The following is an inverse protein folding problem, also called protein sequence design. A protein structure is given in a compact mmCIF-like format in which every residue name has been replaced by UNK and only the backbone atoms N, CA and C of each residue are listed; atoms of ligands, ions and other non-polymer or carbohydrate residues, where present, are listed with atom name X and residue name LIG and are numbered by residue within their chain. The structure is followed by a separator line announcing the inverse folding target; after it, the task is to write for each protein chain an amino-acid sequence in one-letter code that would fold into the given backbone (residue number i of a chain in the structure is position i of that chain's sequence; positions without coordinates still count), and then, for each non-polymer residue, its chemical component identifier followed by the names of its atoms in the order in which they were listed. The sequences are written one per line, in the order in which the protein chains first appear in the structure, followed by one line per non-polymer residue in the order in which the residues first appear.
data_IF_051528347079
#
_entry.id   IF_051528347079
#
_cell.length_a   1.000
_cell.length_b   1.000
_cell.length_c   1.000
_cell.angle_alpha   90.00
_cell.angle_beta   90.00
_cell.angle_gamma   90.00
#
_symmetry.space_group_name_H-M   'P 1'
#
loop_
_entity.id
_entity.type
_entity.pdbx_description
1 polymer ?
#
# COMPACT_ATOMS: atom_id res chain seq x y z
N UNK A 1 30.62 28.98 41.28
CA UNK A 1 29.76 28.28 39.96
C UNK A 1 28.59 27.79 40.67
N UNK A 2 27.51 28.13 40.30
CA UNK A 2 26.24 27.72 41.18
C UNK A 2 25.85 26.52 40.43
N UNK A 3 25.26 25.49 41.20
CA UNK A 3 24.48 24.08 40.77
C UNK A 3 23.43 24.41 39.72
N UNK A 4 23.00 25.17 39.34
CA UNK A 4 21.62 25.64 38.78
C UNK A 4 22.43 26.43 37.27
N UNK A 5 23.81 26.60 37.53
CA UNK A 5 24.39 26.87 35.90
C UNK A 5 25.08 26.15 35.21
N UNK A 6 25.20 24.96 36.46
CA UNK A 6 25.80 23.80 35.15
C UNK A 6 24.55 22.86 35.27
N UNK A 7 23.55 22.79 35.44
CA UNK A 7 22.46 21.95 34.82
C UNK A 7 21.86 22.90 34.06
N UNK A 8 21.75 23.81 33.75
CA UNK A 8 21.41 24.61 32.44
C UNK A 8 22.33 24.53 31.29
N UNK A 9 23.97 24.68 31.48
CA UNK A 9 24.14 24.34 30.42
C UNK A 9 24.25 22.63 29.67
N UNK A 10 24.15 21.83 30.71
CA UNK A 10 24.64 20.18 30.43
C UNK A 10 22.90 20.05 29.71
N UNK A 11 21.40 21.24 30.16
CA UNK A 11 20.20 20.45 29.74
C UNK A 11 20.48 21.46 28.01
N UNK A 12 21.30 22.36 27.83
CA UNK A 12 21.14 23.31 26.91
C UNK A 12 22.34 21.87 25.41
N UNK A 13 23.03 21.62 26.12
CA UNK A 13 24.08 20.93 25.54
C UNK A 13 24.04 19.65 24.86
N UNK A 14 22.51 18.83 25.95
CA UNK A 14 21.79 17.81 25.11
C UNK A 14 21.02 18.51 24.25
N UNK A 15 20.19 19.65 24.29
CA UNK A 15 19.10 19.96 23.54
C UNK A 15 19.98 19.95 22.41
N UNK A 16 21.14 20.54 22.28
CA UNK A 16 22.19 21.01 21.15
C UNK A 16 22.48 19.50 19.89
N UNK A 17 22.41 18.59 21.17
CA UNK A 17 23.23 17.39 20.31
C UNK A 17 22.10 16.44 19.90
N UNK A 18 21.02 16.45 20.46
CA UNK A 18 19.80 15.89 20.04
C UNK A 18 18.80 16.39 19.00
N UNK A 19 19.23 17.83 18.94
CA UNK A 19 18.08 18.75 17.92
C UNK A 19 18.24 18.46 16.34
N UNK A 20 19.51 18.43 15.98
CA UNK A 20 19.52 17.87 14.29
C UNK A 20 19.72 16.38 14.00
N UNK A 21 20.07 16.24 14.69
CA UNK A 21 20.03 14.23 14.06
C UNK A 21 18.66 13.46 14.27
N UNK A 22 18.09 13.13 15.63
CA UNK A 22 16.90 12.43 15.81
C UNK A 22 15.87 13.13 14.59
N UNK A 23 15.67 14.30 14.40
CA UNK A 23 14.83 15.37 12.98
C UNK A 23 15.14 14.52 11.81
N UNK A 24 16.42 14.02 11.22
CA UNK A 24 16.68 13.70 9.86
C UNK A 24 16.12 12.36 9.39
N UNK A 25 16.54 11.50 10.97
CA UNK A 25 16.38 9.93 10.74
C UNK A 25 14.72 10.14 10.62
N UNK A 26 14.12 10.71 11.51
CA UNK A 26 13.07 10.52 11.40
C UNK A 26 12.27 10.93 9.82
N UNK A 27 12.33 12.05 9.23
CA UNK A 27 12.14 12.13 8.20
C UNK A 27 12.41 11.05 7.30
N UNK A 28 13.59 10.35 7.47
CA UNK A 28 14.01 9.71 5.87
C UNK A 28 13.54 8.19 6.45
N UNK A 29 13.30 7.68 7.46
CA UNK A 29 12.47 6.62 7.60
C UNK A 29 11.10 6.47 7.10
N UNK A 30 10.40 7.61 6.99
CA UNK A 30 9.09 7.95 6.63
C UNK A 30 8.91 8.19 5.31
N UNK A 31 9.98 8.32 4.67
CA UNK A 31 10.42 8.50 3.41
C UNK A 31 10.49 7.06 2.52
N UNK A 32 11.18 6.59 3.19
CA UNK A 32 11.37 5.47 2.85
C UNK A 32 10.51 4.34 3.01
N UNK A 33 9.89 3.92 4.01
CA UNK A 33 8.62 3.75 4.19
C UNK A 33 7.34 3.86 2.78
N UNK A 34 7.23 5.12 2.87
CA UNK A 34 6.22 6.05 1.51
C UNK A 34 6.85 4.95 0.50
N UNK A 35 8.06 5.28 -0.19
CA UNK A 35 9.45 5.31 -1.15
C UNK A 35 8.55 3.68 -1.41
N UNK A 36 8.79 2.59 -0.65
CA UNK A 36 8.28 1.34 -0.66
C UNK A 36 7.01 0.59 -1.07
N UNK A 37 5.97 2.00 -0.31
CA UNK A 37 4.51 1.65 -0.66
C UNK A 37 4.41 1.63 -2.02
N UNK A 38 4.65 3.09 -2.09
CA UNK A 38 4.91 3.32 -3.86
C UNK A 38 4.88 2.26 -4.99
N UNK A 39 6.21 2.51 -4.50
CA UNK A 39 6.80 0.84 -5.55
C UNK A 39 5.73 -0.55 -5.14
N UNK A 40 5.28 -0.83 -4.48
CA UNK A 40 4.50 -1.64 -4.08
C UNK A 40 3.35 -1.06 -4.61
N UNK A 41 2.56 -0.18 -4.70
CA UNK A 41 0.89 0.19 -5.38
C UNK A 41 1.48 -0.18 -6.89
N UNK A 42 2.50 0.26 -7.72
CA UNK A 42 3.16 -0.15 -8.50
C UNK A 42 3.13 -1.72 -9.35
N UNK A 43 3.63 -2.45 -8.40
CA UNK A 43 4.05 -3.41 -8.59
C UNK A 43 2.61 -4.20 -8.37
N UNK A 44 1.67 -4.04 -7.94
CA UNK A 44 0.13 -4.56 -7.36
C UNK A 44 -0.22 -4.08 -8.94
N UNK A 45 -0.44 -3.19 -9.34
CA UNK A 45 -1.45 -2.69 -10.36
C UNK A 45 -0.89 -2.84 -11.83
N UNK A 46 0.42 -2.32 -11.78
CA UNK A 46 1.01 -2.83 -13.50
C UNK A 46 1.44 -4.45 -13.21
N UNK A 47 1.30 -5.09 -12.10
CA UNK A 47 2.43 -6.36 -12.28
C UNK A 47 3.36 -6.89 -13.56
N UNK A 48 4.60 -5.92 -12.76
CA UNK A 48 5.67 -6.37 -14.37
C UNK A 48 5.76 -7.64 -14.43
N UNK A 49 5.51 -8.89 -13.76
CA UNK A 49 5.82 -10.05 -14.01
C UNK A 49 4.96 -10.52 -15.06
N UNK A 50 3.86 -10.08 -15.29
CA UNK A 50 3.34 -10.37 -16.37
C UNK A 50 3.14 -9.53 -17.73
N UNK A 51 3.97 -9.03 -17.61
CA UNK A 51 4.49 -8.30 -19.20
C UNK A 51 5.94 -9.18 -19.47
N UNK A 52 7.11 -9.13 -18.48
CA UNK A 52 8.35 -9.80 -18.30
C UNK A 52 8.05 -11.22 -17.57
N UNK A 53 8.30 -12.26 -18.05
CA UNK A 53 8.12 -13.41 -17.52
C UNK A 53 9.65 -13.50 -16.89
N UNK A 54 10.82 -13.18 -16.75
CA UNK A 54 11.98 -13.16 -15.90
C UNK A 54 11.68 -12.30 -14.45
N UNK A 55 10.77 -11.56 -14.30
CA UNK A 55 10.71 -10.78 -13.30
C UNK A 55 9.71 -11.96 -12.23
N UNK A 56 9.13 -12.84 -12.75
CA UNK A 56 7.82 -13.63 -12.25
C UNK A 56 8.92 -14.20 -10.89
N UNK A 57 9.65 -14.49 -10.93
CA UNK A 57 10.68 -15.47 -9.69
C UNK A 57 10.73 -14.45 -8.65
N UNK A 58 10.72 -13.50 -8.88
CA UNK A 58 11.67 -12.38 -7.60
C UNK A 58 10.07 -11.83 -7.11
N UNK A 59 8.99 -11.99 -7.04
CA UNK A 59 7.88 -11.68 -6.32
C UNK A 59 7.84 -10.30 -5.80
N UNK A 60 8.20 -9.36 -6.85
CA UNK A 60 8.00 -8.10 -6.64
C UNK A 60 6.99 -7.34 -4.91
N UNK A 61 5.78 -7.89 -5.99
CA UNK A 61 4.78 -7.47 -5.26
C UNK A 61 4.83 -7.79 -3.82
N UNK A 62 5.23 -9.25 -3.20
CA UNK A 62 5.34 -9.77 -1.98
C UNK A 62 6.63 -8.51 -1.37
N UNK A 63 7.81 -8.26 -1.88
CA UNK A 63 9.07 -8.08 -1.68
C UNK A 63 8.71 -6.30 -1.17
N UNK A 64 8.50 -5.67 -2.03
CA UNK A 64 7.90 -4.05 -1.64
C UNK A 64 7.11 -4.09 -0.82
N UNK A 65 6.29 -4.69 -0.56
CA UNK A 65 5.07 -5.34 0.48
C UNK A 65 5.56 -5.09 1.51
N UNK A 66 6.65 -6.28 1.64
CA UNK A 66 7.58 -6.39 3.27
C UNK A 66 8.62 -5.78 3.14
N UNK A 67 9.17 -5.08 2.81
CA UNK A 67 10.03 -4.06 2.34
C UNK A 67 9.64 -3.02 3.64
N UNK A 68 7.93 -2.46 2.62
CA UNK A 68 7.45 -1.54 3.56
C UNK A 68 6.65 -1.49 4.60
N UNK A 69 6.53 -2.76 4.98
CA UNK A 69 5.77 -3.61 6.09
C UNK A 69 7.22 -3.53 7.58
N UNK A 70 8.01 -4.00 7.23
CA UNK A 70 9.65 -3.77 7.97
C UNK A 70 10.14 -2.40 8.29
N UNK A 71 9.91 -1.30 7.02
CA UNK A 71 10.45 -0.22 7.42
C UNK A 71 9.32 0.38 8.29
N UNK A 72 8.05 0.56 8.22
CA UNK A 72 7.49 1.12 9.02
C UNK A 72 7.38 0.35 10.28
N UNK A 73 7.32 -1.26 10.56
CA UNK A 73 7.74 -1.67 12.08
C UNK A 73 8.90 -1.11 12.47
N UNK A 74 9.99 -1.25 11.94
CA UNK A 74 11.21 -0.55 12.32
C UNK A 74 11.11 0.79 13.39
N UNK A 75 10.07 1.95 11.96
CA UNK A 75 10.08 3.07 12.66
C UNK A 75 9.10 3.20 14.12
N UNK A 76 8.57 2.30 14.13
CA UNK A 76 7.03 2.07 15.01
C UNK A 76 8.14 1.83 16.35
N UNK A 77 8.58 0.60 16.38
CA UNK A 77 9.31 0.38 16.99
C UNK A 77 10.20 1.01 17.90
N UNK A 78 11.12 2.00 17.08
CA UNK A 78 12.13 2.68 17.17
C UNK A 78 11.34 4.12 18.21
N UNK A 79 10.02 4.42 17.62
CA UNK A 79 8.80 5.80 18.77
C UNK A 79 9.73 6.65 17.51
N UNK A 80 9.59 6.25 15.96
CA UNK A 80 9.87 7.79 15.10
C UNK A 80 8.02 7.76 14.44
N UNK A 81 7.42 6.89 14.26
CA UNK A 81 6.16 6.48 13.97
C UNK A 81 5.25 6.55 14.95
N UNK A 82 4.36 7.37 15.12
CA UNK A 82 3.02 7.23 15.69
C UNK A 82 2.12 7.09 15.15
N UNK A 83 1.24 5.60 16.07
CA UNK A 83 0.14 5.03 15.49
C UNK A 83 -1.30 5.82 15.21
N UNK A 84 -1.62 6.50 14.15
CA UNK A 84 -2.89 6.83 14.06
C UNK A 84 -4.28 6.43 13.64
N UNK A 85 -4.69 6.34 14.94
CA UNK A 85 -6.12 5.71 15.53
C UNK A 85 -7.43 6.45 14.69
N UNK A 86 -7.36 5.75 13.79
CA UNK A 86 -8.62 6.47 12.79
C UNK A 86 -9.78 5.68 12.54
N UNK A 87 -10.90 6.64 12.78
CA UNK A 87 -11.82 5.62 12.83
C UNK A 87 -12.35 4.51 11.86
N UNK A 88 -11.75 4.50 10.60
CA UNK A 88 -11.74 3.86 9.33
C UNK A 88 -10.76 2.36 10.43
N UNK A 89 -9.90 2.39 10.75
CA UNK A 89 -8.59 1.71 11.27
C UNK A 89 -9.63 0.77 12.63
N UNK A 90 -10.14 1.57 13.38
CA UNK A 90 -11.45 1.17 14.55
C UNK A 90 -12.05 0.09 13.60
N UNK A 91 -13.00 0.91 12.37
CA UNK A 91 -14.15 -0.42 12.36
C UNK A 91 -13.17 -1.96 11.78
N UNK A 92 -12.57 -1.66 10.60
CA UNK A 92 -11.98 -2.11 9.97
C UNK A 92 -10.99 -3.37 11.05
N UNK A 93 -10.36 -3.24 12.19
CA UNK A 93 -10.62 -4.05 13.80
C UNK A 93 -11.84 -4.41 13.78
N UNK A 94 -12.76 -3.74 14.12
CA UNK A 94 -13.77 -5.01 14.39
C UNK A 94 -14.57 -5.45 13.76
N UNK A 95 -14.54 -5.25 12.46
CA UNK A 95 -14.82 -6.35 11.45
C UNK A 95 -14.00 -7.64 11.56
N UNK A 96 -12.51 -7.23 11.82
CA UNK A 96 -11.89 -8.39 11.59
C UNK A 96 -11.57 -9.13 12.90
N UNK A 97 -12.21 -8.73 14.15
CA UNK A 97 -12.37 -9.28 15.43
C UNK A 97 -13.58 -10.08 15.40
N UNK A 98 -14.72 -9.25 14.50
CA UNK A 98 -16.12 -10.31 14.70
C UNK A 98 -15.57 -11.59 13.30
N UNK A 99 -14.80 -11.16 12.20
CA UNK A 99 -14.49 -12.26 11.01
C UNK A 99 -13.88 -13.29 12.10
N UNK A 100 -12.95 -13.34 13.02
CA UNK A 100 -12.30 -13.80 14.05
C UNK A 100 -13.13 -14.67 14.95
N UNK A 101 -14.05 -14.32 15.57
CA UNK A 101 -15.23 -14.90 16.54
C UNK A 101 -16.45 -15.92 15.89
N UNK A 102 -16.27 -15.63 14.18
CA UNK A 102 -17.35 -15.77 13.42
C UNK A 102 -16.83 -17.48 13.17
N UNK A 103 -15.22 -17.80 12.57
CA UNK A 103 -14.64 -18.87 11.84
C UNK A 103 -15.15 -19.86 13.02
N UNK A 104 -14.74 -20.18 14.42
CA UNK A 104 -15.38 -21.24 14.99
C UNK A 104 -16.82 -22.01 14.97
N UNK A 105 -17.77 -20.77 14.40
CA UNK A 105 -19.25 -21.30 14.46
C UNK A 105 -19.20 -21.32 12.63
N UNK A 106 -18.63 -21.25 12.02
CA UNK A 106 -18.71 -21.08 10.43
C UNK A 106 -18.78 -22.70 9.93
N UNK A 107 -19.84 -22.89 9.13
CA UNK A 107 -20.27 -23.94 8.45
C UNK A 107 -19.12 -25.12 7.69
N UNK A 108 -18.17 -24.31 7.30
CA UNK A 108 -16.88 -24.48 6.91
C UNK A 108 -15.58 -24.15 7.40
N UNK A 109 -15.45 -24.46 8.58
CA UNK A 109 -14.13 -23.54 9.69
C UNK A 109 -13.17 -24.06 8.98
N UNK A 110 -12.39 -24.45 8.15
CA UNK A 110 -11.22 -24.52 7.15
C UNK A 110 -11.30 -23.53 6.24
N UNK A 111 -11.85 -23.73 5.28
CA UNK A 111 -12.41 -22.80 4.06
C UNK A 111 -12.25 -21.39 5.08
N UNK A 112 -13.05 -21.08 5.96
CA UNK A 112 -13.56 -19.69 6.49
C UNK A 112 -11.87 -19.04 7.14
N UNK A 113 -11.25 -20.40 7.75
CA UNK A 113 -9.93 -19.79 8.47
C UNK A 113 -8.67 -20.00 7.12
N UNK A 114 -8.64 -20.54 6.54
CA UNK A 114 -8.19 -20.30 5.11
C UNK A 114 -8.39 -19.10 4.42
N UNK A 115 -9.38 -18.34 4.62
CA UNK A 115 -10.04 -17.10 3.91
C UNK A 115 -9.52 -16.04 5.12
N UNK A 116 -9.36 -16.21 6.35
CA UNK A 116 -8.67 -15.27 7.31
C UNK A 116 -7.20 -15.11 7.49
N UNK A 117 -6.73 -16.25 7.18
CA UNK A 117 -5.12 -16.56 7.32
C UNK A 117 -4.65 -15.57 6.17
N UNK A 118 -5.35 -16.23 5.09
CA UNK A 118 -4.86 -15.66 3.37
C UNK A 118 -4.85 -14.76 2.43
N UNK A 119 -5.65 -14.51 2.83
CA UNK A 119 -6.68 -13.14 1.92
C UNK A 119 -6.87 -12.05 2.95
N UNK A 120 -7.97 -12.20 4.13
CA UNK A 120 -8.41 -11.21 4.65
C UNK A 120 -7.09 -10.46 5.58
N UNK A 121 -6.55 -11.71 6.31
CA UNK A 121 -5.22 -10.37 6.94
C UNK A 121 -4.31 -9.98 6.49
N UNK A 122 -3.81 -10.20 5.15
CA UNK A 122 -2.71 -9.57 3.88
C UNK A 122 -3.84 -8.29 3.72
N UNK A 123 -4.86 -8.20 3.46
CA UNK A 123 -5.90 -7.42 3.19
C UNK A 123 -6.04 -6.17 4.08
N UNK A 124 -5.77 -7.01 5.43
CA UNK A 124 -5.86 -5.80 6.77
C UNK A 124 -4.70 -5.13 6.75
N UNK A 125 -3.50 -6.24 6.93
CA UNK A 125 -1.98 -5.85 6.55
C UNK A 125 -2.00 -4.35 5.68
N UNK A 126 -2.40 -4.63 4.30
CA UNK A 126 -1.99 -3.37 3.45
C UNK A 126 -3.02 -2.17 3.59
N UNK A 127 -4.32 -2.23 4.22
CA UNK A 127 -5.20 -1.68 4.48
C UNK A 127 -4.46 -0.77 5.51
N UNK A 128 -3.95 -1.43 6.35
CA UNK A 128 -3.42 -0.57 7.82
C UNK A 128 -2.31 0.27 7.11
N UNK A 129 -1.32 -0.16 6.69
CA UNK A 129 -0.39 0.10 6.21
C UNK A 129 -0.33 1.90 5.17
N UNK A 130 -1.48 1.61 4.31
CA UNK A 130 -2.13 2.47 3.61
C UNK A 130 -2.61 3.80 4.29
N UNK A 131 -3.39 3.82 5.67
CA UNK A 131 -3.91 4.37 5.83
C UNK A 131 -3.03 5.01 7.49
N UNK A 132 -1.93 4.32 7.53
CA UNK A 132 -1.03 4.85 8.29
C UNK A 132 0.16 5.64 7.76
N UNK A 133 0.45 5.30 6.25
CA UNK A 133 1.22 6.23 5.75
C UNK A 133 1.10 7.35 4.76
N UNK A 134 -0.82 7.29 4.33
CA UNK A 134 -1.16 8.26 3.33
C UNK A 134 -1.66 9.34 4.36
N UNK A 135 -0.62 10.02 5.67
CA UNK A 135 -1.29 11.18 6.41
C UNK A 135 -1.75 12.51 5.46
N UNK A 136 -0.68 12.61 4.69
CA UNK A 136 -0.47 13.84 3.86
C UNK A 136 -1.46 13.73 2.21
N UNK A 137 -1.80 14.67 2.30
CA UNK A 137 -2.67 15.02 0.50
C UNK A 137 -1.35 14.84 -0.78
N UNK A 138 -0.45 14.92 -0.15
CA UNK A 138 0.55 15.22 -1.58
C UNK A 138 1.14 13.27 -1.96
N UNK A 139 1.05 12.43 -0.63
CA UNK A 139 1.17 11.30 -0.67
C UNK A 139 -0.13 10.49 -1.51
N UNK A 140 -0.84 10.89 -1.25
CA UNK A 140 -1.94 10.24 -1.71
C UNK A 140 -2.21 10.67 -3.03
N UNK A 141 -2.23 11.62 -3.70
CA UNK A 141 -1.93 12.03 -5.10
C UNK A 141 -0.75 11.29 -5.20
N UNK A 142 0.39 11.35 -5.58
CA UNK A 142 1.39 10.62 -5.88
C UNK A 142 0.97 9.04 -5.93
N UNK A 143 0.53 8.36 -4.89
CA UNK A 143 -0.04 6.90 -4.94
C UNK A 143 -1.57 6.95 -6.02
N UNK A 144 -2.03 7.59 -6.12
CA UNK A 144 -2.93 7.88 -7.09
C UNK A 144 -2.64 8.36 -8.78
N UNK A 145 -1.90 8.24 -8.89
CA UNK A 145 -1.05 9.12 -10.17
C UNK A 145 -0.08 7.76 -10.32
N UNK A 146 0.36 6.60 -9.72
CA UNK A 146 0.71 6.18 -9.76
C UNK A 146 -0.08 4.53 -10.25
N UNK A 147 -1.41 4.31 -9.48
CA UNK A 147 -2.49 3.82 -10.22
C UNK A 147 -2.80 3.67 -11.70
N UNK A 148 -3.27 5.34 -11.35
CA UNK A 148 -3.40 5.70 -13.11
C UNK A 148 -2.38 5.42 -14.02
N UNK A 149 -1.15 5.98 -13.48
CA UNK A 149 -0.42 5.57 -14.56
C UNK A 149 -0.16 4.14 -14.67
N UNK A 150 0.07 2.84 -13.78
CA UNK A 150 0.22 1.55 -14.09
C UNK A 150 -0.52 1.19 -15.06
N UNK A 151 -2.34 1.58 -14.49
CA UNK A 151 -3.61 1.35 -15.45
C UNK A 151 -3.18 1.47 -16.67
N UNK A 152 -3.03 2.45 -17.06
CA UNK A 152 -2.64 3.18 -18.78
C UNK A 152 -1.74 2.43 -19.29
N UNK A 153 -0.23 1.80 -18.81
CA UNK A 153 0.65 1.26 -19.25
C UNK A 153 -0.14 -0.24 -19.31
N UNK A 154 -0.57 -0.65 -18.69
CA UNK A 154 -1.25 -2.34 -18.76
C UNK A 154 -2.42 -2.18 -19.43
N UNK A 155 -3.27 -1.15 -19.81
CA UNK A 155 -4.28 -1.12 -20.67
C UNK A 155 -3.42 -0.94 -22.23
N UNK A 156 -2.58 -0.01 -21.87
CA UNK A 156 -1.82 0.27 -23.60
C UNK A 156 -1.39 -0.84 -24.09
N UNK A 157 -0.54 -1.79 -23.28
CA UNK A 157 0.26 -2.79 -23.53
C UNK A 157 -0.72 -4.03 -24.02
N UNK A 158 -1.99 -4.13 -23.64
CA UNK A 158 -2.89 -5.14 -23.42
C UNK A 158 -3.57 -4.81 -24.96
N UNK A 159 -3.74 -4.00 -25.37
CA UNK A 159 -4.58 -3.25 -26.55
C UNK A 159 -3.29 -3.62 -27.97
N UNK A 160 -1.90 -3.04 -27.46
CA UNK A 160 -0.87 -3.16 -28.84
C UNK A 160 -0.60 -4.99 -29.01
N UNK A 161 -0.66 -5.82 -27.43
CA UNK A 161 -0.52 -7.28 -27.81
C UNK A 161 -1.72 -7.82 -28.02
N UNK A 162 -3.01 -7.78 -27.87
CA UNK A 162 -3.74 -8.04 -28.29
C UNK A 162 -4.25 -8.88 -29.71
N UNK A 163 -2.99 -8.71 -30.68
CA UNK A 163 -3.20 -9.72 -31.64
C UNK A 163 -2.55 -11.02 -31.11
N UNK A 164 -1.85 -11.65 -29.56
CA UNK A 164 -1.73 -12.06 -28.87
C UNK A 164 -2.77 -12.65 -28.37
N UNK A 165 -3.77 -12.79 -28.24
CA UNK A 165 -4.62 -12.40 -26.77
C UNK A 165 -5.07 -14.44 -27.19
N UNK A 166 -5.01 -14.84 -26.00
CA UNK A 166 -5.96 -16.21 -25.28
C UNK A 166 -7.57 -16.03 -25.66
N UNK A 167 -7.57 -16.83 -26.71
CA UNK A 167 -9.24 -16.83 -27.40
C UNK A 167 -9.75 -18.37 -26.43
N UNK A 168 -10.78 -18.39 -26.15
CA UNK A 168 -11.82 -19.46 -25.12
C UNK A 168 -13.30 -19.86 -26.08
N UNK A 169 -12.83 -20.53 -27.24
CA UNK A 169 -14.48 -20.17 -28.36
C UNK A 169 -14.82 -19.15 -28.59
N UNK A 170 -15.45 -18.13 -28.37
CA UNK A 170 -15.50 -17.02 -29.23
C UNK A 170 -15.41 -15.71 -28.10
N UNK A 171 -14.75 -16.01 -27.20
CA UNK A 171 -14.44 -15.14 -25.90
C UNK A 171 -12.73 -14.83 -25.75
N UNK A 172 -12.37 -13.70 -26.10
CA UNK A 172 -11.28 -13.41 -25.89
C UNK A 172 -11.21 -13.24 -24.28
N UNK A 173 -10.56 -13.74 -23.83
CA UNK A 173 -9.85 -13.94 -22.34
C UNK A 173 -8.86 -13.02 -22.06
N UNK A 174 -8.01 -12.17 -22.83
CA UNK A 174 -7.22 -11.21 -23.12
C UNK A 174 -5.87 -11.61 -22.96
N UNK A 175 -4.58 -11.26 -22.52
CA UNK A 175 -3.30 -11.60 -23.02
C UNK A 175 -2.79 -13.06 -21.81
N UNK A 176 -3.53 -12.69 -20.99
CA UNK A 176 -2.86 -13.64 -19.41
C UNK A 176 -4.47 -14.02 -18.97
N UNK A 177 -4.68 -15.00 -18.19
CA UNK A 177 -5.71 -15.45 -17.17
C UNK A 177 -5.54 -14.27 -15.56
N UNK A 178 -4.09 -13.92 -15.52
CA UNK A 178 -3.81 -12.71 -14.63
C UNK A 178 -4.60 -11.14 -14.65
N UNK A 179 -4.33 -10.27 -14.63
CA UNK A 179 -4.48 -8.72 -14.30
C UNK A 179 -5.04 -8.38 -16.33
N UNK A 180 -4.00 -8.85 -16.92
CA UNK A 180 -4.29 -8.66 -17.94
C UNK A 180 -5.00 -9.32 -18.57
N UNK A 181 -6.15 -10.17 -18.18
CA UNK A 181 -7.31 -10.62 -18.68
C UNK A 181 -7.84 -9.64 -18.57
N UNK A 182 -9.10 -9.61 -20.01
CA UNK A 182 -9.64 -8.26 -19.75
C UNK A 182 -11.14 -8.35 -19.26
N UNK A 183 -11.68 -8.94 -18.55
CA UNK A 183 -12.56 -9.18 -17.41
C UNK A 183 -12.18 -8.19 -15.81
N UNK A 184 -10.63 -8.51 -15.93
CA UNK A 184 -9.97 -7.75 -14.78
C UNK A 184 -9.33 -6.03 -14.88
N UNK A 185 -8.62 -5.99 -16.08
CA UNK A 185 -9.03 -4.78 -16.86
C UNK A 185 -10.27 -4.05 -16.63
N UNK A 186 -11.05 -4.67 -17.23
CA UNK A 186 -12.37 -3.87 -17.11
C UNK A 186 -12.77 -3.44 -16.26
N UNK A 187 -12.77 -4.72 -14.50
CA UNK A 187 -13.26 -3.92 -13.33
C UNK A 187 -12.24 -2.93 -13.25
N UNK A 188 -10.68 -2.86 -13.37
CA UNK A 188 -10.25 -1.64 -12.41
C UNK A 188 -10.04 -0.84 -13.42
N UNK A 189 -10.81 -0.67 -14.54
CA UNK A 189 -10.93 0.57 -15.34
C UNK A 189 -12.48 1.01 -15.31
N UNK A 190 -13.82 0.73 -15.09
CA UNK A 190 -14.69 0.62 -14.52
C UNK A 190 -14.54 1.08 -12.77
N UNK A 191 -14.05 0.86 -12.00
CA UNK A 191 -13.48 1.68 -10.69
C UNK A 191 -12.61 2.71 -10.61
N UNK A 192 -11.25 2.92 -11.56
CA UNK A 192 -10.70 3.54 -11.41
C UNK A 192 -11.30 5.10 -11.93
N UNK A 193 -11.47 4.46 -13.56
CA UNK A 193 -12.36 6.25 -14.12
C UNK A 193 -13.98 7.31 -13.35
N UNK A 194 -14.67 6.54 -12.82
CA UNK A 194 -15.25 7.14 -11.91
C UNK A 194 -15.16 7.70 -11.02
N UNK A 195 -13.89 7.02 -9.96
CA UNK A 195 -13.07 7.26 -8.79
C UNK A 195 -12.57 8.99 -9.37
N UNK A 196 -11.64 8.88 -10.03
CA UNK A 196 -11.01 9.59 -10.48
C UNK A 196 -11.62 10.86 -10.93
N UNK A 197 -12.96 10.51 -11.72
CA UNK A 197 -13.96 11.84 -12.43
C UNK A 197 -14.49 11.97 -10.99
N UNK A 198 -14.66 11.69 -9.85
CA UNK A 198 -15.62 12.00 -8.58
C UNK A 198 -14.49 12.99 -7.31
N UNK A 199 -13.44 12.30 -7.68
CA UNK A 199 -12.19 12.89 -7.11
C UNK A 199 -12.30 14.32 -7.99
N UNK A 200 -11.90 15.01 -9.13
CA UNK A 200 -11.95 15.83 -9.78
C UNK A 200 -12.39 16.90 -9.71
N UNK A 201 -14.37 16.43 -9.62
CA UNK A 201 -15.00 16.87 -9.59
C UNK A 201 -15.40 17.57 -7.87
N UNK A 202 -15.39 16.81 -7.22
CA UNK A 202 -15.03 17.29 -5.64
C UNK A 202 -14.19 18.07 -5.11
N UNK A 203 -12.60 17.69 -5.48
CA UNK A 203 -12.01 18.85 -5.53
C UNK A 203 -10.33 18.74 -6.23
N UNK A 204 -10.68 19.50 -7.33
CA UNK A 204 -9.83 19.56 -8.18
C UNK A 204 -8.24 19.71 -8.07
N UNK A 205 -8.21 20.40 -6.48
CA UNK A 205 -6.95 20.64 -6.13
C UNK A 205 -5.83 19.30 -5.41
N UNK A 206 -6.87 18.02 -5.34
CA UNK A 206 -6.19 16.80 -5.21
C UNK A 206 -5.71 16.07 -6.42
N UNK A 207 -5.99 15.93 -7.73
CA UNK A 207 -5.38 15.81 -8.48
C UNK A 207 -4.02 16.61 -9.01
#
# INVERSE_FOLDING_TARGET
MNDAESLSLEKENWQQQLGPKVSREHEGKDRLTFLFLWLFTIAVFARPEDIFPALAPFHLTFVFGACAGLTYLGGLLSGHIDLQWTPELKIVLLLTAWYIAGVPFAYWRSGSFQTLMHVWLKTFLIFFLLTQVLTAVERIRKLLWAVILSELVVTSISIFMSSRAIWVGERLLGFNLGILGWNFLGIAEALTIPYIAAIFVVRRSIL
#
